data_IF_774308801357
#
_entry.id   IF_774308801357
#
_cell.length_a   1.000
_cell.length_b   1.000
_cell.length_c   1.000
_cell.angle_alpha   90.00
_cell.angle_beta   90.00
_cell.angle_gamma   90.00
#
_symmetry.space_group_name_H-M   'P 1'
#
loop_
_entity.id
_entity.type
_entity.pdbx_description
1 polymer ?
#
# COMPACT_ATOMS: atom_id res chain seq x y z
N UNK A 1 10.24 -5.58 -0.91
CA UNK A 1 9.56 -4.57 -1.38
C UNK A 1 9.64 -3.11 -1.05
N UNK A 2 9.80 -2.21 -2.29
CA UNK A 2 10.00 -0.82 -1.75
C UNK A 2 9.08 0.04 -1.27
N UNK A 3 8.59 0.21 -0.19
CA UNK A 3 7.68 0.84 0.78
C UNK A 3 7.56 2.29 -0.56
N UNK A 4 6.06 2.10 -0.22
CA UNK A 4 5.09 3.49 -1.31
C UNK A 4 5.52 3.00 -2.57
N UNK A 5 6.02 2.42 -3.30
CA UNK A 5 6.11 2.23 -5.03
C UNK A 5 5.77 1.16 -5.50
N UNK A 6 5.19 1.09 -6.62
CA UNK A 6 5.14 -0.32 -7.72
C UNK A 6 5.74 -1.34 -6.94
N UNK A 7 5.20 -2.65 -7.19
CA UNK A 7 6.02 -4.00 -6.97
C UNK A 7 6.73 -4.04 -8.36
N UNK A 8 8.11 -4.43 -8.33
CA UNK A 8 8.81 -4.77 -8.82
C UNK A 8 8.42 -6.10 -9.78
N UNK A 9 8.29 -5.85 -11.15
CA UNK A 9 8.41 -7.20 -12.08
C UNK A 9 9.24 -8.22 -11.88
N UNK A 10 8.87 -9.38 -11.17
CA UNK A 10 9.74 -10.61 -11.29
C UNK A 10 9.59 -11.81 -12.07
N UNK A 11 8.32 -11.79 -12.42
CA UNK A 11 7.99 -13.38 -12.81
C UNK A 11 7.60 -12.44 -14.45
N UNK A 12 8.19 -12.52 -15.13
CA UNK A 12 8.28 -12.21 -17.12
C UNK A 12 7.14 -13.33 -17.36
N UNK A 13 6.58 -12.80 -18.88
CA UNK A 13 5.11 -13.42 -19.58
C UNK A 13 5.93 -14.71 -19.91
N UNK A 14 7.61 -14.59 -20.28
CA UNK A 14 7.82 -16.14 -21.36
C UNK A 14 8.28 -16.64 -20.17
N UNK A 15 8.24 -16.48 -18.78
CA UNK A 15 8.55 -17.72 -17.70
C UNK A 15 7.44 -18.40 -17.76
N UNK A 16 6.21 -17.94 -17.58
CA UNK A 16 5.01 -18.67 -17.78
C UNK A 16 5.09 -19.96 -18.74
N UNK A 17 5.82 -20.31 -19.80
CA UNK A 17 5.63 -21.34 -20.72
C UNK A 17 6.54 -22.42 -20.30
N UNK A 18 7.31 -22.01 -19.52
CA UNK A 18 8.26 -22.96 -19.04
C UNK A 18 7.42 -23.53 -17.70
N UNK A 19 6.71 -23.21 -17.50
CA UNK A 19 5.81 -23.46 -16.30
C UNK A 19 5.12 -25.43 -16.17
N UNK A 20 4.11 -25.79 -15.54
CA UNK A 20 3.66 -27.02 -15.40
C UNK A 20 2.45 -26.29 -16.04
N UNK A 21 1.78 -27.08 -16.58
CA UNK A 21 0.17 -26.87 -17.33
C UNK A 21 -0.97 -26.87 -16.48
N UNK A 22 -1.75 -25.83 -15.58
CA UNK A 22 -2.47 -25.92 -14.19
C UNK A 22 -1.49 -25.44 -12.62
N UNK A 23 -0.53 -25.62 -13.18
CA UNK A 23 -0.02 -24.89 -12.13
C UNK A 23 -0.09 -23.34 -11.17
N UNK A 24 -0.03 -22.68 -10.15
CA UNK A 24 -1.18 -21.30 -9.62
C UNK A 24 0.08 -20.62 -9.03
N UNK A 25 -0.08 -19.13 -10.10
CA UNK A 25 0.42 -18.22 -9.06
C UNK A 25 -0.35 -17.28 -8.52
N UNK A 26 0.13 -17.04 -6.89
CA UNK A 26 -0.40 -16.21 -5.90
C UNK A 26 0.08 -14.99 -6.08
N UNK A 27 -0.64 -13.96 -6.27
CA UNK A 27 0.16 -12.72 -6.33
C UNK A 27 -0.15 -11.60 -5.47
N UNK A 28 0.75 -12.06 -4.20
CA UNK A 28 -0.15 -10.99 -3.37
C UNK A 28 0.59 -9.56 -3.10
N UNK A 29 1.58 -9.52 -3.93
CA UNK A 29 1.69 -8.16 -3.90
C UNK A 29 0.51 -7.45 -4.97
N UNK A 30 -0.39 -7.98 -5.35
CA UNK A 30 -1.31 -7.15 -6.21
C UNK A 30 -1.61 -6.09 -5.71
N UNK A 31 -2.21 -5.65 -4.25
CA UNK A 31 -2.07 -4.24 -4.25
C UNK A 31 -1.35 -3.07 -4.11
N UNK A 32 -0.03 -3.59 -5.17
CA UNK A 32 0.85 -2.85 -5.57
C UNK A 32 0.98 -2.31 -6.75
N UNK A 33 0.65 -3.15 -8.00
CA UNK A 33 0.20 -3.56 -9.09
C UNK A 33 1.17 -5.02 -9.38
N UNK A 34 1.25 -6.27 -8.62
CA UNK A 34 1.84 -7.21 -8.70
C UNK A 34 3.51 -7.37 -9.44
N UNK A 35 3.63 -8.48 -8.50
CA UNK A 35 4.91 -8.88 -9.45
C UNK A 35 5.24 -9.98 -10.92
N UNK A 36 4.05 -10.52 -10.80
CA UNK A 36 3.63 -11.30 -12.39
C UNK A 36 3.45 -9.99 -13.21
N UNK A 37 4.46 -10.31 -14.74
CA UNK A 37 4.16 -9.46 -15.82
C UNK A 37 2.41 -9.64 -16.35
N UNK A 38 1.91 -10.59 -16.11
CA UNK A 38 0.25 -10.97 -16.13
C UNK A 38 -0.51 -11.06 -15.48
N UNK A 39 -0.38 -10.74 -14.37
CA UNK A 39 -1.28 -10.15 -12.71
C UNK A 39 -2.24 -9.28 -13.38
N UNK A 40 -3.18 -9.34 -13.28
CA UNK A 40 -4.46 -8.27 -12.89
C UNK A 40 -5.27 -8.40 -11.57
N UNK A 41 -5.56 -7.44 -11.39
CA UNK A 41 -6.34 -7.30 -9.65
C UNK A 41 -7.27 -8.26 -10.23
N UNK A 42 -7.95 -9.28 -9.18
CA UNK A 42 -9.30 -10.08 -9.38
C UNK A 42 -10.23 -9.79 -8.01
N UNK A 43 -11.23 -10.33 -7.49
CA UNK A 43 -12.37 -9.77 -6.67
C UNK A 43 -12.14 -11.61 -5.94
N UNK A 44 -12.87 -11.48 -4.55
CA UNK A 44 -13.51 -12.55 -3.79
C UNK A 44 -14.40 -13.58 -4.79
N UNK A 45 -15.28 -13.27 -5.37
CA UNK A 45 -15.90 -13.19 -6.36
C UNK A 45 -15.50 -13.98 -7.47
N UNK A 46 -14.84 -13.34 -8.22
CA UNK A 46 -14.06 -14.53 -9.25
C UNK A 46 -12.37 -13.79 -9.15
N UNK A 47 -12.38 -14.75 -8.34
CA UNK A 47 -10.47 -14.78 -8.12
C UNK A 47 -10.10 -15.28 -8.73
N UNK A 48 -9.87 -16.08 -10.24
CA UNK A 48 -8.90 -16.88 -10.80
C UNK A 48 -9.13 -16.49 -11.98
N UNK A 49 -8.16 -16.38 -12.97
CA UNK A 49 -7.90 -16.52 -14.22
C UNK A 49 -6.75 -17.42 -15.01
N UNK A 50 -6.74 -17.74 -16.15
CA UNK A 50 -5.56 -18.54 -16.43
C UNK A 50 -4.88 -17.95 -17.77
N UNK A 51 -3.91 -18.02 -17.83
CA UNK A 51 -2.67 -17.72 -18.94
C UNK A 51 -1.88 -18.15 -18.90
N UNK A 52 -2.12 -18.87 -20.30
CA UNK A 52 -0.95 -19.60 -21.19
C UNK A 52 -1.04 -21.07 -20.57
N UNK A 53 -1.93 -21.46 -19.70
CA UNK A 53 -2.06 -22.59 -18.94
C UNK A 53 -1.59 -22.71 -17.44
N UNK A 54 -1.51 -21.49 -17.31
CA UNK A 54 -1.14 -21.27 -15.17
C UNK A 54 -2.63 -19.99 -15.21
N UNK A 55 -2.57 -20.81 -14.00
CA UNK A 55 -3.52 -20.10 -13.04
C UNK A 55 -2.80 -18.69 -12.42
N UNK A 56 -3.71 -17.78 -12.41
CA UNK A 56 -3.61 -17.02 -11.33
C UNK A 56 -4.76 -16.35 -10.17
N UNK A 57 -4.22 -16.34 -8.87
CA UNK A 57 -4.92 -15.73 -7.74
C UNK A 57 -4.32 -14.46 -7.18
N UNK A 58 -5.20 -13.98 -7.97
CA UNK A 58 -4.86 -11.93 -7.60
C UNK A 58 -5.54 -11.00 -6.92
N UNK A 59 -6.10 -11.79 -5.87
CA UNK A 59 -6.81 -10.93 -5.45
C UNK A 59 -6.73 -9.47 -4.26
N UNK A 60 -7.06 -8.27 -4.47
CA UNK A 60 -6.72 -7.79 -3.94
C UNK A 60 -7.63 -7.49 -2.61
N UNK A 61 -6.92 -7.35 -1.34
CA UNK A 61 -7.36 -7.01 -0.27
C UNK A 61 -7.70 -8.12 0.76
N UNK A 62 -6.56 -9.53 0.23
CA UNK A 62 -6.86 -10.83 0.79
C UNK A 62 -6.87 -10.66 2.38
N UNK A 63 -6.82 -10.24 3.24
CA UNK A 63 -7.24 -10.03 5.03
C UNK A 63 -9.03 -10.06 4.64
N UNK A 64 -9.00 -8.89 3.97
CA UNK A 64 -11.04 -8.60 4.07
C UNK A 64 -11.69 -10.48 4.26
N UNK A 65 -11.11 -11.56 3.19
CA UNK A 65 -12.08 -12.64 3.60
C UNK A 65 -11.77 -13.26 4.89
N UNK A 66 -11.37 -12.86 6.05
CA UNK A 66 -10.68 -13.28 7.75
C UNK A 66 -11.07 -12.29 8.19
N UNK A 67 -12.00 -11.43 8.38
CA UNK A 67 -11.95 -9.87 9.30
C UNK A 67 -11.88 -9.95 10.69
N UNK A 68 -12.44 -11.36 11.29
CA UNK A 68 -12.33 -11.51 12.80
C UNK A 68 -10.72 -10.98 12.95
N UNK A 69 -9.65 -12.10 12.23
CA UNK A 69 -8.35 -12.02 12.70
C UNK A 69 -7.87 -11.26 12.00
N UNK A 70 -7.88 -10.59 11.22
CA UNK A 70 -7.74 -9.34 10.08
C UNK A 70 -7.92 -7.90 11.28
N UNK A 71 -9.09 -8.14 11.85
CA UNK A 71 -9.49 -6.17 12.67
C UNK A 71 -8.63 -6.49 13.72
N UNK A 72 -8.30 -7.97 14.51
CA UNK A 72 -7.36 -8.00 16.04
C UNK A 72 -6.32 -7.50 15.44
N UNK A 73 -5.40 -8.29 14.48
CA UNK A 73 -4.16 -7.95 13.90
C UNK A 73 -3.56 -6.03 13.59
N UNK A 74 -4.74 -5.60 12.63
CA UNK A 74 -4.62 -4.84 12.26
C UNK A 74 -4.68 -3.62 13.83
N UNK A 75 -5.77 -3.73 14.31
CA UNK A 75 -5.75 -2.95 15.86
C UNK A 75 -4.87 -3.54 16.82
N UNK A 76 -4.41 -4.27 17.32
CA UNK A 76 -3.22 -4.60 17.73
C UNK A 76 -2.16 -3.66 17.59
N UNK A 77 -1.62 -3.52 16.10
CA UNK A 77 -0.45 -2.95 15.67
C UNK A 77 -0.89 -1.23 15.19
N UNK A 78 -2.07 -0.76 15.52
CA UNK A 78 -2.49 0.66 15.21
C UNK A 78 -2.82 1.42 16.39
N UNK A 79 -3.46 1.00 17.46
CA UNK A 79 -3.91 1.10 18.57
C UNK A 79 -2.77 2.22 19.19
N UNK A 80 -1.66 2.00 19.37
CA UNK A 80 -0.87 2.71 20.17
C UNK A 80 -1.00 4.20 19.46
N UNK A 81 -0.56 4.34 18.41
CA UNK A 81 -0.87 5.08 17.44
C UNK A 81 -2.15 5.83 16.82
N UNK A 82 -3.33 5.75 17.07
CA UNK A 82 -4.11 6.29 16.98
C UNK A 82 -4.80 6.78 18.74
N UNK A 83 -4.14 6.18 19.42
CA UNK A 83 -4.37 6.81 21.05
C UNK A 83 -3.36 8.39 21.25
N UNK A 84 -2.08 7.75 20.53
CA UNK A 84 -1.23 9.09 20.28
C UNK A 84 -1.54 10.06 19.90
N UNK A 85 -2.26 10.19 18.55
CA UNK A 85 -3.00 11.02 18.15
C UNK A 85 -4.32 11.76 18.39
N UNK A 86 -4.97 10.39 19.14
CA UNK A 86 -6.08 10.76 20.61
C UNK A 86 -5.82 12.14 21.11
N UNK A 87 -4.52 11.73 22.25
CA UNK A 87 -4.40 12.47 23.39
C UNK A 87 -3.12 13.79 23.18
N UNK A 88 -2.55 13.63 22.00
CA UNK A 88 -1.82 14.94 21.81
C UNK A 88 -1.91 15.63 20.44
N UNK A 89 -2.86 15.22 19.59
CA UNK A 89 -3.21 15.88 18.23
C UNK A 89 -1.64 15.30 17.49
N UNK A 90 -2.04 15.59 15.74
CA UNK A 90 -1.11 15.33 15.09
C UNK A 90 0.27 15.54 14.98
N UNK A 91 0.47 16.78 15.53
CA UNK A 91 1.13 17.47 15.09
C UNK A 91 2.48 17.28 15.89
N UNK A 92 1.94 17.36 17.46
CA UNK A 92 3.06 16.73 18.43
C UNK A 92 2.95 15.47 18.53
N UNK A 93 2.35 14.73 17.75
CA UNK A 93 2.19 13.54 18.26
C UNK A 93 3.44 12.55 16.92
N UNK A 94 3.27 13.04 15.34
CA UNK A 94 4.36 13.10 14.66
C UNK A 94 6.04 13.87 15.00
N UNK A 95 5.73 14.31 15.96
CA UNK A 95 7.02 15.86 16.24
C UNK A 95 7.61 14.45 17.62
N UNK A 96 6.73 13.38 18.29
CA UNK A 96 7.41 12.93 19.23
C UNK A 96 7.68 11.50 18.83
N UNK A 97 7.13 10.61 17.79
CA UNK A 97 7.35 9.46 16.99
C UNK A 97 7.83 9.65 15.61
N UNK A 98 8.52 9.26 15.01
CA UNK A 98 9.22 9.31 14.11
C UNK A 98 8.52 7.93 12.94
N UNK A 99 8.26 6.96 13.76
CA UNK A 99 7.58 6.42 12.79
C UNK A 99 6.20 6.71 12.09
N UNK A 100 5.33 7.48 13.38
CA UNK A 100 4.04 8.49 12.81
C UNK A 100 4.04 9.59 11.71
N UNK A 101 5.19 9.84 11.80
CA UNK A 101 6.00 10.99 10.90
C UNK A 101 6.16 9.94 9.46
N UNK A 102 6.72 9.09 9.74
CA UNK A 102 6.95 8.93 7.96
C UNK A 102 5.85 7.82 7.90
N UNK A 103 4.57 7.52 8.09
CA UNK A 103 3.13 8.16 7.45
C UNK A 103 2.46 8.86 7.26
N UNK A 104 3.17 10.15 6.99
CA UNK A 104 2.46 11.38 6.78
C UNK A 104 2.48 11.55 5.58
N UNK A 105 1.18 11.82 4.86
CA UNK A 105 1.45 11.84 3.29
C UNK A 105 1.20 13.32 2.24
N UNK A 106 0.06 13.34 3.15
CA UNK A 106 -0.41 15.09 3.13
C UNK A 106 -0.55 15.76 4.32
N UNK A 107 -0.54 17.17 3.60
CA UNK A 107 -1.27 18.12 5.16
C UNK A 107 -0.93 19.43 4.42
N UNK A 108 -2.46 20.24 4.77
CA UNK A 108 -2.38 21.42 4.42
C UNK A 108 -2.89 21.79 2.57
N UNK A 109 -2.89 20.60 1.74
CA UNK A 109 -2.86 20.61 0.57
C UNK A 109 -1.58 20.38 -0.26
N UNK A 110 -0.54 20.02 0.35
CA UNK A 110 0.82 20.18 0.08
C UNK A 110 1.25 18.10 0.39
N UNK A 111 1.70 17.60 -0.51
CA UNK A 111 1.97 16.27 -0.47
C UNK A 111 3.73 16.66 0.15
N UNK A 112 3.57 15.61 0.98
CA UNK A 112 5.15 15.05 1.91
C UNK A 112 6.08 14.16 1.53
N UNK A 113 5.28 13.11 1.31
CA UNK A 113 5.64 11.64 0.81
C UNK A 113 6.17 11.95 -0.70
N UNK A 114 7.50 11.28 -0.82
CA UNK A 114 8.55 11.81 -1.90
C UNK A 114 7.93 10.18 -2.87
N UNK A 115 7.50 9.09 -2.42
CA UNK A 115 7.07 8.24 -3.56
C UNK A 115 5.68 8.83 -3.95
N UNK A 116 4.64 9.11 -2.97
CA UNK A 116 3.00 9.34 -4.15
C UNK A 116 3.40 10.41 -4.91
N UNK A 117 4.52 11.86 -4.62
CA UNK A 117 5.07 12.94 -5.63
C UNK A 117 5.42 12.43 -6.25
N UNK A 118 6.50 11.46 -6.85
CA UNK A 118 6.78 10.71 -7.77
C UNK A 118 5.61 10.13 -8.82
N UNK A 119 4.80 9.09 -7.72
CA UNK A 119 4.12 8.43 -8.67
C UNK A 119 3.00 8.84 -9.61
N UNK A 120 2.53 10.30 -8.74
CA UNK A 120 2.00 11.16 -9.63
C UNK A 120 2.39 12.93 -10.50
N UNK A 121 3.49 12.77 -10.30
CA UNK A 121 4.25 13.53 -10.93
C UNK A 121 3.99 14.88 -10.28
N UNK A 122 4.17 14.88 -9.47
CA UNK A 122 3.09 16.33 -8.49
C UNK A 122 4.65 16.56 -7.85
N UNK A 123 4.56 18.04 -7.69
CA UNK A 123 5.50 18.62 -6.96
C UNK A 123 5.52 18.14 -5.18
N UNK A 124 6.63 17.90 -4.57
CA UNK A 124 7.16 17.41 -3.16
C UNK A 124 7.26 18.47 -2.51
N UNK A 125 6.48 18.74 -1.14
CA UNK A 125 6.66 19.90 -0.23
C UNK A 125 7.40 19.50 0.63
N UNK A 126 8.22 19.46 0.55
CA UNK A 126 9.33 19.02 2.20
C UNK A 126 9.16 19.75 3.38
N UNK A 127 8.74 20.94 3.79
CA UNK A 127 8.85 21.65 4.60
C UNK A 127 7.13 21.44 5.32
N UNK A 128 7.33 20.54 6.85
CA UNK A 128 6.30 20.17 7.26
C UNK A 128 5.68 21.28 8.06
N UNK A 129 6.83 22.35 8.63
CA UNK A 129 6.92 23.48 9.23
C UNK A 129 6.01 24.79 8.46
N UNK A 130 5.89 24.83 7.55
CA UNK A 130 5.25 25.71 6.66
C UNK A 130 3.77 25.82 6.93
N UNK A 131 2.85 25.50 8.27
CA UNK A 131 1.84 25.22 8.75
C UNK A 131 0.99 26.28 9.38
N UNK A 132 1.94 27.24 9.37
CA UNK A 132 1.55 28.54 10.12
C UNK A 132 1.38 29.69 9.35
N UNK A 133 1.30 29.62 7.81
CA UNK A 133 0.53 31.02 7.36
C UNK A 133 -0.70 30.82 7.16
N UNK A 134 -1.58 30.00 6.64
CA UNK A 134 -2.75 29.39 6.14
C UNK A 134 -4.31 29.28 7.01
N UNK A 135 -3.90 29.55 8.43
CA UNK A 135 -4.94 29.26 9.29
C UNK A 135 -4.99 30.84 10.27
N UNK A 136 -4.76 31.82 10.54
CA UNK A 136 -4.92 33.33 10.64
C UNK A 136 -5.75 34.05 9.90
N UNK A 137 -6.86 33.45 10.19
CA UNK A 137 -8.04 34.63 8.63
C UNK A 137 -9.45 33.96 9.18
#
# INVERSE_FOLDING_TARGET
LAPGAKAPILITRDMLATMKRGAVIVDVAIDQGGCCETSRPTSHSDPTYVVDGVVHYCVTNMPGVTPRTSTFALNNATLPFVLALANKGWRRAIEEDPHLRAGLEISAGRILSPPVAAAHGLPLSPQLMALDSAGAA
#
